data_IF_025250562478
#
_entry.id   IF_025250562478
#
_cell.length_a   1.000
_cell.length_b   1.000
_cell.length_c   1.000
_cell.angle_alpha   90.00
_cell.angle_beta   90.00
_cell.angle_gamma   90.00
#
_symmetry.space_group_name_H-M   'P 1'
#
loop_
_entity.id
_entity.type
_entity.pdbx_description
1 polymer ?
#
# COMPACT_ATOMS: atom_id res chain seq x y z
N UNK A 1 -21.75 37.30 5.23
CA UNK A 1 -19.95 37.22 5.83
C UNK A 1 -20.10 35.90 6.86
N UNK A 2 -19.85 34.75 5.82
CA UNK A 2 -20.20 33.77 6.78
C UNK A 2 -18.62 32.58 6.99
N UNK A 3 -18.27 32.67 8.39
CA UNK A 3 -16.73 32.32 8.74
C UNK A 3 -17.17 30.95 8.48
N UNK A 4 -15.86 30.12 7.55
CA UNK A 4 -15.46 28.98 7.59
C UNK A 4 -15.40 28.20 8.58
N UNK A 5 -15.95 27.26 9.82
CA UNK A 5 -15.41 26.85 10.71
C UNK A 5 -14.34 25.56 10.21
N UNK A 6 -13.20 25.64 10.13
CA UNK A 6 -11.61 25.39 9.51
C UNK A 6 -11.88 24.36 10.68
N UNK A 7 -12.29 23.82 11.88
CA UNK A 7 -12.36 22.64 12.41
C UNK A 7 -13.21 21.33 12.23
N UNK A 8 -13.83 21.26 10.83
CA UNK A 8 -14.35 19.94 10.63
C UNK A 8 -14.00 19.56 9.40
N UNK A 9 -12.94 20.50 8.84
CA UNK A 9 -12.75 20.13 7.59
C UNK A 9 -11.19 18.65 7.53
N UNK A 10 -11.38 18.58 8.80
CA UNK A 10 -9.76 18.23 8.63
C UNK A 10 -9.78 16.47 8.72
N UNK A 11 -11.05 16.30 8.97
CA UNK A 11 -11.89 14.41 8.82
C UNK A 11 -12.29 14.05 7.46
N UNK A 12 -12.91 14.67 6.87
CA UNK A 12 -13.25 14.91 5.54
C UNK A 12 -12.08 14.26 4.36
N UNK A 13 -11.21 14.80 4.82
CA UNK A 13 -9.76 14.82 3.50
C UNK A 13 -9.75 13.43 3.82
N UNK A 14 -9.91 12.62 4.70
CA UNK A 14 -9.21 10.79 4.38
C UNK A 14 -10.32 10.13 4.28
N UNK A 15 -11.89 10.64 4.18
CA UNK A 15 -12.66 9.95 3.32
C UNK A 15 -13.10 9.73 1.92
N UNK A 16 -11.82 10.81 1.45
CA UNK A 16 -12.06 11.19 -0.13
C UNK A 16 -10.88 10.66 -1.52
N UNK A 17 -10.69 9.62 -0.78
CA UNK A 17 -9.67 9.10 -1.85
C UNK A 17 -9.72 7.89 -2.46
N UNK A 18 -10.51 7.87 -3.54
CA UNK A 18 -10.84 6.71 -4.08
C UNK A 18 -11.50 6.69 -5.71
N UNK A 19 -10.34 7.87 -6.04
CA UNK A 19 -10.10 7.46 -7.81
C UNK A 19 -9.39 6.53 -8.39
N UNK A 20 -9.90 5.28 -8.60
CA UNK A 20 -9.16 3.84 -9.06
C UNK A 20 -8.13 3.63 -9.13
N UNK A 21 -7.17 4.04 -8.52
CA UNK A 21 -5.32 4.09 -8.42
C UNK A 21 -5.50 2.44 -9.12
N UNK A 22 -5.15 2.05 -10.40
CA UNK A 22 -5.26 0.73 -10.96
C UNK A 22 -4.86 -0.19 -9.92
N UNK A 23 -5.55 -0.98 -9.83
CA UNK A 23 -5.07 -2.10 -8.83
C UNK A 23 -4.35 -3.41 -9.32
N UNK A 24 -3.77 -3.92 -8.81
CA UNK A 24 -2.82 -5.26 -9.35
C UNK A 24 -3.39 -6.29 -7.92
N UNK A 25 -3.19 -7.33 -8.98
CA UNK A 25 -3.21 -8.89 -8.23
C UNK A 25 -1.76 -8.85 -7.43
N UNK A 26 -2.11 -9.31 -6.20
CA UNK A 26 -0.54 -9.74 -5.31
C UNK A 26 0.33 -9.92 -6.31
N UNK A 27 0.24 -11.27 -7.37
CA UNK A 27 1.00 -11.73 -8.06
C UNK A 27 1.54 -10.75 -8.95
N UNK A 28 1.00 -10.14 -9.63
CA UNK A 28 1.78 -9.11 -10.38
C UNK A 28 2.29 -7.92 -9.71
N UNK A 29 1.69 -7.70 -8.97
CA UNK A 29 2.72 -6.37 -7.77
C UNK A 29 4.12 -7.18 -7.62
N UNK A 30 3.78 -8.67 -7.14
CA UNK A 30 4.93 -9.68 -7.02
C UNK A 30 5.88 -9.62 -8.08
N UNK A 31 6.07 -9.56 -9.12
CA UNK A 31 6.69 -9.61 -10.03
C UNK A 31 7.42 -8.36 -11.09
N UNK A 32 6.21 -7.39 -10.38
CA UNK A 32 7.16 -5.97 -10.86
C UNK A 32 7.92 -5.80 -9.73
N UNK A 33 7.90 -5.73 -8.39
CA UNK A 33 9.13 -5.84 -7.49
C UNK A 33 10.20 -6.58 -7.75
N UNK A 34 9.85 -8.09 -8.00
CA UNK A 34 10.81 -8.96 -7.87
C UNK A 34 11.74 -8.64 -9.20
N UNK A 35 11.39 -8.15 -10.59
CA UNK A 35 12.10 -7.95 -11.25
C UNK A 35 12.94 -6.58 -11.55
N UNK A 36 12.51 -5.77 -10.13
CA UNK A 36 13.35 -4.25 -9.77
C UNK A 36 12.25 -3.09 -10.31
N UNK A 37 10.93 -3.36 -11.17
CA UNK A 37 10.40 -2.71 -12.00
C UNK A 37 9.45 -1.71 -10.68
N UNK A 38 9.31 -2.18 -9.35
CA UNK A 38 8.62 -1.65 -8.51
C UNK A 38 9.21 -1.48 -7.11
N UNK A 39 8.80 -1.04 -6.44
CA UNK A 39 8.49 -1.66 -4.98
C UNK A 39 7.78 -1.53 -4.11
N UNK A 40 7.19 -2.35 -3.18
CA UNK A 40 6.16 -2.74 -2.36
C UNK A 40 6.32 -1.47 -1.34
N UNK A 41 5.48 -0.74 -0.85
CA UNK A 41 5.53 0.09 0.60
C UNK A 41 4.30 -0.64 1.23
N UNK A 42 4.64 -0.83 2.45
CA UNK A 42 3.80 -1.77 3.40
C UNK A 42 3.35 -0.62 3.83
N UNK A 43 1.67 0.09 3.55
CA UNK A 43 1.26 0.98 4.40
C UNK A 43 0.44 0.60 5.95
N UNK A 44 0.21 -0.90 5.82
CA UNK A 44 -0.16 -1.23 7.02
C UNK A 44 0.27 -1.10 8.17
N UNK A 45 -0.71 -1.08 9.57
CA UNK A 45 0.24 -0.82 10.66
C UNK A 45 0.95 -1.89 11.40
N UNK A 46 1.93 -0.65 12.34
CA UNK A 46 2.95 -1.79 12.90
C UNK A 46 2.16 -3.30 13.46
N UNK A 47 0.91 -2.98 14.13
CA UNK A 47 0.19 -4.02 15.07
C UNK A 47 -0.46 -4.65 13.67
N UNK A 48 -0.64 -4.65 12.54
CA UNK A 48 -1.27 -5.35 11.65
C UNK A 48 0.09 -5.84 11.14
N UNK A 49 1.05 -5.92 11.11
CA UNK A 49 2.46 -6.59 10.69
C UNK A 49 2.39 -7.70 11.53
N UNK A 50 2.98 -6.61 13.08
CA UNK A 50 3.40 -7.76 14.32
C UNK A 50 2.06 -9.24 14.13
N UNK A 51 0.46 -9.10 13.80
CA UNK A 51 -0.53 -10.22 13.72
C UNK A 51 -0.88 -11.03 12.70
N UNK A 52 0.37 -11.04 11.42
CA UNK A 52 -0.15 -11.02 10.35
C UNK A 52 1.10 -11.42 9.38
N UNK A 53 2.33 -11.41 9.81
CA UNK A 53 3.33 -11.09 9.24
C UNK A 53 3.81 -9.80 8.31
N UNK A 54 5.50 -9.53 8.08
CA UNK A 54 6.25 -8.54 7.32
C UNK A 54 6.25 -9.35 5.93
N UNK A 55 6.27 -8.37 5.40
CA UNK A 55 6.74 -7.96 3.78
C UNK A 55 8.29 -8.50 4.01
N UNK A 56 8.97 -9.16 3.01
CA UNK A 56 10.32 -9.78 3.08
C UNK A 56 11.09 -8.25 2.26
N UNK A 57 12.11 -7.55 3.14
CA UNK A 57 12.90 -6.44 2.84
C UNK A 57 13.31 -6.08 1.17
N UNK A 58 13.55 -7.25 1.01
CA UNK A 58 13.81 -7.16 -0.49
C UNK A 58 12.88 -6.52 -1.68
N UNK A 59 11.25 -7.06 -1.20
CA UNK A 59 10.44 -6.35 -2.19
C UNK A 59 10.28 -4.54 -1.31
N UNK A 60 10.60 -4.48 -0.58
CA UNK A 60 10.47 -3.13 -0.10
C UNK A 60 11.29 -1.98 -0.46
N UNK A 61 13.16 -2.55 -0.68
CA UNK A 61 14.51 -2.28 -0.93
C UNK A 61 14.11 -2.16 -2.65
N UNK A 62 14.19 -0.86 -3.23
CA UNK A 62 14.48 -0.84 -4.79
C UNK A 62 15.72 -1.33 -5.12
N UNK A 63 15.96 -1.31 -6.15
CA UNK A 63 17.69 -1.84 -6.53
C UNK A 63 18.29 -0.73 -6.36
N UNK A 64 19.48 -1.11 -6.67
CA UNK A 64 20.14 -0.15 -6.74
C UNK A 64 20.44 1.78 -7.15
N UNK A 65 19.47 1.38 -8.08
CA UNK A 65 19.26 2.49 -9.26
C UNK A 65 17.65 3.66 -8.61
N UNK A 66 17.07 2.79 -7.77
CA UNK A 66 15.79 3.28 -7.31
C UNK A 66 14.77 2.98 -8.17
N UNK A 67 13.67 2.60 -7.56
CA UNK A 67 12.52 2.50 -8.51
C UNK A 67 11.69 3.82 -8.41
N UNK A 68 11.37 3.89 -10.06
CA UNK A 68 9.91 5.27 -9.82
C UNK A 68 8.58 4.85 -9.96
N UNK A 69 8.28 3.60 -9.34
CA UNK A 69 7.02 3.24 -9.29
C UNK A 69 6.57 2.33 -7.92
N UNK A 70 5.42 3.18 -7.17
CA UNK A 70 5.47 2.15 -6.06
C UNK A 70 3.87 2.18 -6.25
N UNK A 71 3.93 0.46 -5.38
CA UNK A 71 2.89 0.08 -5.07
C UNK A 71 2.28 -0.36 -3.67
N UNK A 72 1.40 -0.01 -3.31
CA UNK A 72 1.06 0.66 -1.89
C UNK A 72 0.75 -1.32 -1.78
N UNK A 73 0.70 -1.82 -0.45
CA UNK A 73 -0.24 -2.66 0.51
C UNK A 73 -0.44 -2.05 1.64
N UNK A 74 -1.90 -1.85 1.34
CA UNK A 74 -2.63 -1.08 2.16
C UNK A 74 -3.72 -2.19 3.26
N UNK A 75 -3.37 -1.93 4.61
CA UNK A 75 -4.17 -2.38 5.52
C UNK A 75 -5.57 -1.91 5.93
N UNK A 76 -6.42 -2.40 6.54
CA UNK A 76 -7.89 -1.63 7.18
C UNK A 76 -7.69 -0.26 8.12
N UNK A 77 -6.53 -0.59 8.76
CA UNK A 77 -6.24 0.89 9.27
C UNK A 77 -5.02 1.74 9.01
N UNK A 78 -4.64 1.06 7.98
CA UNK A 78 -3.38 2.14 7.45
C UNK A 78 -3.48 3.17 6.39
N UNK A 79 -2.22 3.77 6.49
CA UNK A 79 -1.58 5.16 5.61
C UNK A 79 -2.68 4.33 4.15
N UNK A 80 -3.69 5.05 3.58
CA UNK A 80 -4.05 5.18 2.12
C UNK A 80 -3.57 6.41 1.05
N UNK A 81 -2.76 5.98 0.18
CA UNK A 81 -2.16 7.08 -0.76
C UNK A 81 -3.02 6.63 -2.22
N UNK A 82 -2.52 7.69 -2.94
CA UNK A 82 -3.48 7.93 -4.12
C UNK A 82 -1.91 6.99 -5.23
N UNK A 83 -1.85 5.81 -4.95
CA UNK A 83 -0.79 4.75 -5.58
C UNK A 83 -1.48 3.70 -6.28
N UNK A 84 -1.12 3.01 -6.73
CA UNK A 84 -1.44 1.86 -7.43
C UNK A 84 -1.51 0.48 -5.99
N UNK A 85 -2.48 -0.14 -6.28
CA UNK A 85 -2.55 -0.77 -4.92
C UNK A 85 -2.88 -2.41 -4.96
N UNK A 86 -2.53 -2.82 -3.80
CA UNK A 86 -2.68 -4.60 -4.30
C UNK A 86 -3.94 -4.90 -3.90
N UNK A 87 -4.53 -5.69 -4.89
CA UNK A 87 -6.03 -6.23 -4.65
C UNK A 87 -6.16 -7.24 -3.30
N UNK A 88 -7.09 -6.80 -2.69
CA UNK A 88 -7.42 -7.55 -1.30
C UNK A 88 -5.95 -7.91 -0.08
N UNK A 89 -5.24 -6.56 -0.45
CA UNK A 89 -4.34 -6.40 0.62
C UNK A 89 -3.51 -7.34 0.89
N UNK A 90 -2.91 -7.56 2.25
CA UNK A 90 -2.17 -8.57 2.83
C UNK A 90 -3.05 -10.24 2.82
N UNK A 91 -3.98 -9.96 3.10
CA UNK A 91 -4.22 -11.51 2.83
C UNK A 91 -4.71 -12.04 1.30
N UNK A 92 -4.98 -11.03 0.56
CA UNK A 92 -4.84 -11.53 -1.01
C UNK A 92 -3.39 -11.97 -1.12
N UNK A 93 -2.24 -11.50 -0.71
CA UNK A 93 -1.16 -11.57 -0.74
C UNK A 93 -0.52 -13.02 -0.32
N UNK A 94 -0.70 -13.29 1.18
CA UNK A 94 -0.78 -14.85 1.56
C UNK A 94 -1.67 -15.87 0.92
N UNK A 95 -2.98 -15.27 0.57
CA UNK A 95 -3.56 -16.48 -0.30
C UNK A 95 -3.02 -17.09 -1.93
N UNK A 96 -2.79 -15.70 -2.07
CA UNK A 96 -1.64 -16.67 -3.50
C UNK A 96 -0.80 -17.01 -3.05
N UNK A 97 -0.31 -17.08 -2.31
CA UNK A 97 1.19 -17.82 -1.63
C UNK A 97 2.57 -16.76 -1.68
N UNK A 98 2.28 -15.75 -2.04
CA UNK A 98 3.58 -14.93 -1.91
C UNK A 98 4.41 -14.86 -0.74
N UNK A 99 5.87 -14.75 -0.40
CA UNK A 99 6.74 -14.82 0.41
C UNK A 99 5.83 -13.92 1.70
N UNK A 100 6.31 -14.08 2.52
CA UNK A 100 6.11 -13.04 3.82
C UNK A 100 7.42 -13.82 4.82
N UNK A 101 7.44 -13.06 5.62
CA UNK A 101 8.52 -12.90 6.74
C UNK A 101 8.35 -12.97 8.35
#
# INVERSE_FOLDING_TARGET
MTTIDIRLAETTLFAGGSSMCSALTARAAFQEALHGRASILDLRSGSERAREGELPAYLSSGAEGGHRRLIALVGADGLTLDLPAIDGGFAAWRDAGMPVG
#
